data_IF_534339752778
#
_entry.id   IF_534339752778
#
_cell.length_a   1.000
_cell.length_b   1.000
_cell.length_c   1.000
_cell.angle_alpha   90.00
_cell.angle_beta   90.00
_cell.angle_gamma   90.00
#
_symmetry.space_group_name_H-M   'P 1'
#
loop_
_entity.id
_entity.type
_entity.pdbx_description
1 polymer ?
#
# COMPACT_ATOMS: atom_id res chain seq x y z
N UNK A 1 -7.81 69.14 50.86
CA UNK A 1 -9.02 68.47 49.90
C UNK A 1 -9.61 67.33 50.12
N UNK A 2 -11.16 67.03 50.50
CA UNK A 2 -11.57 65.90 51.23
C UNK A 2 -11.86 64.30 50.75
N UNK A 3 -12.10 63.78 51.64
CA UNK A 3 -13.11 62.32 52.10
C UNK A 3 -12.18 61.25 50.93
N UNK A 4 -12.81 59.97 51.22
CA UNK A 4 -13.21 59.67 52.67
C UNK A 4 -13.41 58.22 52.52
N UNK A 5 -13.25 57.05 53.22
CA UNK A 5 -14.05 55.68 52.77
C UNK A 5 -13.78 54.87 51.62
N UNK A 6 -13.46 53.59 51.70
CA UNK A 6 -13.56 52.54 52.79
C UNK A 6 -12.60 51.28 52.27
N UNK A 7 -12.93 50.09 53.03
CA UNK A 7 -12.81 48.51 52.60
C UNK A 7 -13.21 47.92 51.51
N UNK A 8 -13.26 46.40 51.41
CA UNK A 8 -12.39 45.61 52.49
C UNK A 8 -11.18 44.75 51.60
N UNK A 9 -10.49 43.68 52.66
CA UNK A 9 -9.88 42.52 51.76
C UNK A 9 -11.22 41.33 51.85
N UNK A 10 -10.54 40.65 51.08
CA UNK A 10 -11.09 39.22 50.51
C UNK A 10 -12.46 39.61 49.28
N UNK A 11 -12.05 38.28 48.44
CA UNK A 11 -12.04 38.00 47.43
C UNK A 11 -11.44 36.92 46.38
N UNK A 12 -12.35 35.98 46.23
CA UNK A 12 -11.59 34.76 45.66
C UNK A 12 -11.60 35.13 44.15
N UNK A 13 -10.62 34.95 43.51
CA UNK A 13 -10.55 34.97 41.84
C UNK A 13 -11.18 33.69 41.63
N UNK A 14 -12.54 33.53 41.60
CA UNK A 14 -13.27 32.89 40.12
C UNK A 14 -13.87 33.83 39.32
N UNK A 15 -13.32 34.27 38.27
CA UNK A 15 -14.09 34.33 37.23
C UNK A 15 -14.79 33.09 36.41
N UNK A 16 -16.60 33.29 36.89
CA UNK A 16 -17.48 32.21 36.30
C UNK A 16 -17.63 32.57 34.88
N UNK A 17 -16.46 32.30 33.76
CA UNK A 17 -16.78 32.67 32.89
C UNK A 17 -17.51 30.99 32.05
N UNK A 18 -19.12 30.89 32.40
CA UNK A 18 -19.74 29.84 32.00
C UNK A 18 -20.28 30.51 30.28
N UNK A 19 -19.14 29.79 29.39
CA UNK A 19 -19.15 29.81 28.31
C UNK A 19 -20.07 28.13 28.12
N UNK A 20 -21.83 28.17 28.15
CA UNK A 20 -22.53 27.07 27.62
C UNK A 20 -21.91 26.81 26.36
N UNK A 21 -20.90 26.34 26.01
CA UNK A 21 -21.21 25.61 24.63
C UNK A 21 -21.86 24.26 24.87
N UNK A 22 -23.31 24.33 24.17
CA UNK A 22 -24.06 23.65 24.02
C UNK A 22 -23.93 23.06 22.37
N UNK A 23 -23.04 21.92 23.27
CA UNK A 23 -22.84 20.37 22.34
C UNK A 23 -24.43 20.01 21.84
N UNK A 24 -24.90 20.48 21.04
CA UNK A 24 -26.04 20.04 20.76
C UNK A 24 -25.83 18.63 20.31
N UNK A 25 -26.06 17.90 21.13
CA UNK A 25 -26.20 15.94 21.13
C UNK A 25 -26.94 16.26 20.24
N UNK A 26 -26.86 16.62 18.92
CA UNK A 26 -27.84 15.97 17.92
C UNK A 26 -27.71 14.32 18.13
N UNK A 27 -28.76 14.06 18.74
CA UNK A 27 -29.01 12.54 19.31
C UNK A 27 -29.70 11.90 18.03
N UNK A 28 -28.48 11.43 16.85
CA UNK A 28 -28.79 10.87 16.18
C UNK A 28 -29.53 10.14 16.38
N UNK A 29 -30.59 9.53 15.65
CA UNK A 29 -31.77 8.63 16.02
C UNK A 29 -31.13 7.10 15.49
N UNK A 30 -31.30 5.92 16.46
CA UNK A 30 -30.85 4.52 16.49
C UNK A 30 -30.52 4.31 14.66
N UNK A 31 -31.38 4.63 13.90
CA UNK A 31 -31.56 4.41 12.27
C UNK A 31 -30.31 5.05 12.04
N UNK A 32 -29.42 6.16 11.97
CA UNK A 32 -28.43 6.86 11.23
C UNK A 32 -27.01 6.07 11.93
N UNK A 33 -26.81 5.29 12.97
CA UNK A 33 -25.79 4.91 13.34
C UNK A 33 -25.94 3.41 12.47
N UNK A 34 -26.95 3.15 12.38
CA UNK A 34 -26.92 1.41 11.53
C UNK A 34 -26.68 2.05 9.87
N UNK A 35 -27.35 2.62 9.52
CA UNK A 35 -26.59 3.28 8.04
C UNK A 35 -25.00 3.24 7.84
N UNK A 36 -24.52 4.53 9.25
CA UNK A 36 -23.31 4.71 8.79
C UNK A 36 -22.28 3.55 9.23
N UNK A 37 -22.83 2.18 9.74
CA UNK A 37 -22.16 1.21 10.33
C UNK A 37 -21.69 0.31 9.23
N UNK A 38 -23.24 0.45 8.40
CA UNK A 38 -23.18 -0.39 7.55
C UNK A 38 -22.34 0.14 5.89
N UNK A 39 -22.77 1.31 5.45
CA UNK A 39 -21.97 1.84 4.86
C UNK A 39 -20.10 1.76 4.96
N UNK A 40 -20.01 1.41 6.40
CA UNK A 40 -18.62 1.45 6.64
C UNK A 40 -18.13 -0.36 6.39
N UNK A 41 -18.76 -1.17 6.93
CA UNK A 41 -18.69 -2.46 6.04
C UNK A 41 -18.55 -2.76 4.81
N UNK A 42 -19.79 -2.20 3.89
CA UNK A 42 -19.50 -2.18 2.64
C UNK A 42 -18.50 -1.52 1.81
N UNK A 43 -17.80 -0.27 2.34
CA UNK A 43 -16.72 0.39 1.97
C UNK A 43 -15.60 -1.01 2.04
N UNK A 44 -15.15 -1.64 3.93
CA UNK A 44 -14.59 -2.63 3.66
C UNK A 44 -14.28 -3.72 2.85
N UNK A 45 -15.65 -4.47 2.96
CA UNK A 45 -15.68 -5.58 1.76
C UNK A 45 -15.40 -4.93 0.32
N UNK A 46 -15.76 -3.39 0.04
CA UNK A 46 -15.01 -3.14 -1.51
C UNK A 46 -13.75 -2.97 -1.51
N UNK A 47 -12.88 -2.67 -0.67
CA UNK A 47 -11.74 -2.39 -0.57
C UNK A 47 -10.85 -3.40 -0.52
N UNK A 48 -11.32 -4.57 0.35
CA UNK A 48 -10.98 -6.30 0.87
C UNK A 48 -11.21 -6.66 -0.86
N UNK A 49 -12.51 -6.59 -1.16
CA UNK A 49 -13.06 -7.11 -2.56
C UNK A 49 -11.89 -7.02 -3.60
N UNK A 50 -11.86 -6.03 -3.33
CA UNK A 50 -10.55 -4.97 -4.84
C UNK A 50 -9.21 -5.16 -4.76
N UNK A 51 -8.75 -5.30 -3.29
CA UNK A 51 -7.49 -5.74 -3.29
C UNK A 51 -7.38 -7.18 -3.48
N UNK A 52 -8.15 -8.01 -3.15
CA UNK A 52 -8.23 -9.51 -3.50
C UNK A 52 -8.26 -9.57 -5.24
N UNK A 53 -9.04 -8.92 -6.11
CA UNK A 53 -9.22 -9.36 -7.10
C UNK A 53 -7.83 -8.83 -8.14
N UNK A 54 -7.07 -7.70 -7.84
CA UNK A 54 -6.00 -7.31 -8.36
C UNK A 54 -4.73 -8.16 -7.65
N UNK A 55 -4.62 -9.01 -7.05
CA UNK A 55 -3.40 -9.77 -6.82
C UNK A 55 -3.80 -11.30 -7.39
N UNK A 56 -5.01 -11.67 -7.83
CA UNK A 56 -5.36 -12.76 -8.36
C UNK A 56 -5.18 -12.45 -9.72
N UNK A 57 -5.55 -11.63 -10.52
CA UNK A 57 -5.55 -11.21 -11.65
C UNK A 57 -3.69 -10.98 -11.95
N UNK A 58 -3.11 -10.81 -11.36
CA UNK A 58 -1.89 -10.61 -11.51
C UNK A 58 -0.79 -12.00 -11.50
N UNK A 59 -1.56 -12.64 -10.46
CA UNK A 59 -1.49 -14.30 -10.36
C UNK A 59 -1.52 -14.95 -11.69
N UNK A 60 -2.87 -14.83 -11.83
CA UNK A 60 -3.32 -15.42 -13.32
C UNK A 60 -2.44 -14.89 -14.50
N UNK A 61 -2.39 -13.76 -14.78
CA UNK A 61 -1.50 -13.29 -15.86
C UNK A 61 -0.47 -13.88 -16.19
N UNK A 62 0.13 -13.81 -15.42
CA UNK A 62 1.63 -14.58 -15.18
C UNK A 62 1.62 -15.77 -15.25
N UNK A 63 0.70 -16.31 -14.57
CA UNK A 63 0.61 -18.01 -15.31
C UNK A 63 0.45 -18.05 -16.50
N UNK A 64 -0.61 -17.62 -16.72
CA UNK A 64 -0.92 -17.56 -18.28
C UNK A 64 0.15 -17.15 -19.24
N UNK A 65 1.25 -16.01 -19.20
CA UNK A 65 2.77 -15.44 -19.96
C UNK A 65 3.51 -16.96 -19.49
N UNK A 66 3.14 -17.42 -18.43
CA UNK A 66 4.09 -18.53 -18.15
C UNK A 66 3.92 -19.92 -19.14
N UNK A 67 2.42 -20.12 -19.25
CA UNK A 67 1.66 -21.51 -19.80
C UNK A 67 1.87 -21.22 -21.51
N UNK A 68 1.81 -19.82 -21.89
CA UNK A 68 1.42 -19.11 -23.66
C UNK A 68 2.59 -18.73 -23.54
N UNK A 69 3.46 -18.07 -23.09
CA UNK A 69 5.01 -17.71 -23.46
C UNK A 69 5.84 -18.14 -24.01
N UNK A 70 6.99 -17.85 -24.58
CA UNK A 70 8.54 -18.09 -25.24
C UNK A 70 9.00 -17.99 -23.84
N UNK A 71 9.94 -18.73 -23.61
CA UNK A 71 11.16 -18.75 -22.79
C UNK A 71 12.57 -18.09 -23.07
N UNK A 72 13.03 -17.33 -21.83
CA UNK A 72 14.56 -16.78 -22.18
C UNK A 72 15.12 -17.11 -21.08
N UNK A 73 16.83 -17.41 -20.83
CA UNK A 73 17.32 -16.55 -19.85
C UNK A 73 17.10 -15.37 -19.74
N UNK A 74 16.91 -14.94 -18.10
CA UNK A 74 16.90 -13.44 -17.44
C UNK A 74 17.96 -13.55 -16.31
N UNK A 75 18.15 -12.36 -16.13
CA UNK A 75 19.28 -11.83 -14.76
C UNK A 75 18.40 -10.72 -14.15
N UNK A 76 18.68 -10.72 -12.59
CA UNK A 76 18.58 -10.01 -11.82
C UNK A 76 18.99 -8.38 -11.63
N UNK A 77 18.56 -7.72 -11.85
CA UNK A 77 19.22 -6.21 -12.17
C UNK A 77 19.47 -5.92 -10.97
N UNK A 78 17.97 -5.53 -9.95
CA UNK A 78 17.95 -4.52 -8.75
C UNK A 78 16.81 -5.18 -7.97
N UNK A 79 16.81 -5.18 -6.58
CA UNK A 79 15.53 -4.91 -5.64
C UNK A 79 15.35 -3.72 -5.51
N UNK A 80 13.77 -3.37 -6.40
CA UNK A 80 13.00 -2.34 -6.33
C UNK A 80 12.14 -2.22 -5.18
N UNK A 81 12.03 -1.20 -4.72
CA UNK A 81 11.19 -0.92 -3.81
C UNK A 81 9.70 -0.98 -3.50
N UNK A 82 8.94 -2.14 -3.13
CA UNK A 82 7.14 -2.65 -3.19
C UNK A 82 6.78 -0.92 -2.49
N UNK A 83 6.11 -0.39 -3.64
CA UNK A 83 5.23 0.67 -3.28
C UNK A 83 4.57 0.38 -2.46
N UNK A 84 5.01 1.63 -1.31
CA UNK A 84 3.64 1.48 0.23
C UNK A 84 4.66 2.25 1.64
N UNK A 85 3.60 3.29 1.94
CA UNK A 85 4.38 3.45 2.97
C UNK A 85 4.99 2.62 4.46
N UNK A 86 3.93 1.87 4.59
CA UNK A 86 4.30 0.67 5.43
C UNK A 86 5.09 -0.44 5.66
N UNK A 87 5.54 -0.63 4.05
CA UNK A 87 6.44 -1.99 3.86
C UNK A 87 7.94 -1.35 3.21
N UNK A 88 8.85 -0.88 4.75
CA UNK A 88 10.17 -0.37 4.06
C UNK A 88 10.94 -1.45 3.95
N UNK A 89 11.12 -2.81 4.18
CA UNK A 89 12.12 -3.77 4.31
C UNK A 89 12.01 -4.62 3.31
N UNK A 90 10.62 -4.67 2.44
CA UNK A 90 10.42 -5.56 1.07
C UNK A 90 10.62 -4.77 0.23
N UNK A 91 11.44 -5.34 -1.47
CA UNK A 91 11.66 -5.30 -2.28
C UNK A 91 11.28 -6.29 -3.54
N UNK A 92 11.01 -6.35 -4.85
CA UNK A 92 10.76 -6.62 -6.04
C UNK A 92 11.84 -6.70 -6.74
N UNK A 93 12.02 -7.84 -6.92
CA UNK A 93 13.37 -8.19 -8.35
C UNK A 93 13.01 -7.76 -9.71
N UNK A 94 13.91 -6.36 -10.00
CA UNK A 94 13.66 -6.44 -11.34
C UNK A 94 14.78 -7.29 -12.20
N UNK A 95 14.41 -7.76 -13.17
CA UNK A 95 14.73 -9.07 -14.25
C UNK A 95 15.26 -8.07 -15.25
N UNK A 96 16.33 -8.45 -16.04
CA UNK A 96 16.67 -7.96 -17.51
C UNK A 96 16.88 -9.21 -18.22
N UNK A 97 16.18 -9.60 -19.82
CA UNK A 97 16.33 -10.55 -20.31
C UNK A 97 16.63 -10.10 -21.61
N UNK A 98 16.75 -10.75 -22.76
CA UNK A 98 17.57 -9.95 -24.20
C UNK A 98 16.72 -10.84 -25.34
N UNK A 99 15.82 -10.55 -26.10
CA UNK A 99 15.12 -11.57 -27.29
C UNK A 99 15.73 -10.57 -28.58
N UNK A 100 16.16 -10.76 -29.28
CA UNK A 100 15.96 -10.49 -30.71
C UNK A 100 17.10 -9.22 -30.85
N UNK A 101 18.16 -9.58 -29.47
CA UNK A 101 19.00 -8.28 -29.84
C UNK A 101 18.93 -7.10 -28.91
N UNK A 102 17.42 -7.09 -28.58
CA UNK A 102 16.69 -5.72 -27.57
C UNK A 102 16.66 -6.21 -26.58
N UNK A 103 16.97 -5.32 -25.22
CA UNK A 103 16.78 -5.86 -24.08
C UNK A 103 15.47 -5.20 -23.14
N UNK A 104 14.93 -6.30 -22.59
CA UNK A 104 14.07 -5.97 -22.05
C UNK A 104 14.01 -5.96 -20.41
N UNK A 105 12.96 -5.00 -19.68
CA UNK A 105 13.66 -5.36 -18.54
C UNK A 105 11.78 -5.19 -17.64
N UNK A 106 11.79 -6.38 -16.52
CA UNK A 106 10.28 -6.66 -15.89
C UNK A 106 10.42 -6.77 -14.22
N UNK A 107 9.38 -6.64 -13.26
CA UNK A 107 9.35 -6.23 -11.93
C UNK A 107 8.69 -7.17 -11.87
N UNK A 108 9.50 -8.04 -11.08
CA UNK A 108 8.83 -9.24 -10.60
C UNK A 108 7.94 -8.89 -9.47
N UNK A 109 6.60 -8.59 -10.15
CA UNK A 109 5.28 -8.20 -8.98
C UNK A 109 5.09 -9.80 -8.17
N UNK A 110 5.11 -10.64 -8.36
CA UNK A 110 4.84 -12.05 -7.76
C UNK A 110 5.24 -12.48 -6.40
N UNK A 111 6.60 -12.16 -6.64
CA UNK A 111 7.44 -12.26 -5.45
C UNK A 111 8.14 -10.98 -4.69
N UNK A 112 8.07 -11.18 -3.65
CA UNK A 112 8.72 -10.50 -2.56
C UNK A 112 9.87 -10.73 -1.41
N UNK A 113 10.78 -9.93 -1.69
CA UNK A 113 12.36 -9.84 -0.65
C UNK A 113 12.44 -9.27 -0.08
N UNK A 114 13.31 -9.21 0.73
CA UNK A 114 13.69 -8.45 1.79
C UNK A 114 15.12 -7.82 1.49
N UNK A 115 14.90 -6.15 1.46
CA UNK A 115 15.94 -5.30 1.09
C UNK A 115 17.22 -6.01 1.29
N UNK A 116 17.39 -6.23 2.34
CA UNK A 116 18.64 -6.05 3.23
C UNK A 116 18.96 -8.07 2.70
N UNK A 117 18.40 -9.02 1.84
CA UNK A 117 19.23 -10.14 1.62
C UNK A 117 19.97 -9.78 0.66
N UNK A 118 21.13 -10.66 0.84
CA UNK A 118 22.10 -10.29 0.04
C UNK A 118 21.75 -11.84 -1.16
N UNK A 119 22.98 -11.24 -2.24
CA UNK A 119 22.75 -12.48 -3.74
C UNK A 119 21.85 -12.46 -3.98
N UNK A 120 21.04 -11.41 -3.94
CA UNK A 120 19.88 -11.16 -4.90
C UNK A 120 19.96 -10.76 -6.34
N UNK A 121 21.50 -9.89 -6.64
CA UNK A 121 21.53 -9.09 -8.04
C UNK A 121 22.27 -10.64 -8.81
N UNK A 122 22.15 -10.80 -10.02
CA UNK A 122 23.08 -11.58 -10.87
C UNK A 122 22.62 -12.54 -11.10
N UNK A 123 21.61 -12.97 -9.92
CA UNK A 123 20.91 -14.63 -10.44
C UNK A 123 20.11 -14.96 -11.49
N UNK A 124 20.21 -16.00 -12.40
CA UNK A 124 19.56 -15.97 -13.28
C UNK A 124 18.19 -16.64 -12.76
N UNK A 125 17.25 -16.63 -14.35
CA UNK A 125 16.01 -17.21 -14.35
C UNK A 125 15.33 -17.45 -15.46
N UNK A 126 14.82 -18.60 -15.86
CA UNK A 126 14.01 -18.50 -16.72
C UNK A 126 12.94 -17.60 -16.95
N UNK A 127 13.37 -16.74 -18.12
CA UNK A 127 11.83 -15.68 -18.09
C UNK A 127 10.79 -16.00 -19.15
N UNK A 128 9.46 -15.95 -19.10
CA UNK A 128 8.49 -16.08 -20.00
C UNK A 128 8.10 -14.95 -20.37
N UNK A 129 8.31 -14.69 -21.62
CA UNK A 129 7.58 -13.34 -22.36
C UNK A 129 6.74 -13.65 -23.39
N UNK A 130 5.37 -12.95 -23.30
CA UNK A 130 4.65 -12.79 -24.80
C UNK A 130 5.43 -12.30 -25.86
N UNK A 131 4.98 -12.87 -26.95
CA UNK A 131 6.17 -12.98 -28.47
C UNK A 131 5.53 -11.33 -28.75
N UNK A 132 4.34 -11.32 -28.79
CA UNK A 132 3.59 -9.98 -29.47
C UNK A 132 3.60 -8.72 -28.47
N UNK A 133 4.35 -9.25 -27.21
CA UNK A 133 4.00 -8.19 -25.85
C UNK A 133 5.61 -8.46 -25.04
N UNK A 134 6.71 -8.07 -25.50
CA UNK A 134 7.98 -8.54 -25.37
C UNK A 134 7.83 -7.62 -23.35
N UNK A 135 7.41 -6.53 -23.67
CA UNK A 135 7.41 -6.12 -22.36
C UNK A 135 6.62 -6.77 -20.78
N UNK A 136 5.52 -7.98 -21.47
CA UNK A 136 5.02 -8.30 -20.47
C UNK A 136 5.89 -9.79 -20.43
N UNK A 137 6.15 -9.85 -19.29
CA UNK A 137 7.01 -11.11 -18.91
C UNK A 137 6.70 -11.66 -17.65
N UNK A 138 6.78 -12.83 -17.18
CA UNK A 138 6.53 -13.77 -15.88
C UNK A 138 7.67 -14.54 -15.79
N UNK A 139 8.32 -14.67 -14.53
CA UNK A 139 9.58 -15.31 -13.88
C UNK A 139 9.01 -16.62 -13.51
N UNK A 140 9.83 -17.30 -14.14
CA UNK A 140 9.87 -19.01 -14.11
C UNK A 140 10.48 -19.12 -13.02
N UNK A 141 11.06 -20.76 -12.78
CA UNK A 141 12.41 -21.31 -12.13
C UNK A 141 13.96 -20.73 -12.22
N UNK A 142 14.43 -20.51 -10.84
CA UNK A 142 15.89 -20.08 -10.99
C UNK A 142 16.09 -21.30 -11.55
N UNK A 143 17.28 -20.45 -11.98
CA UNK A 143 18.76 -21.67 -12.94
C UNK A 143 19.67 -21.40 -11.81
N UNK A 144 20.28 -22.72 -11.12
CA UNK A 144 20.95 -22.83 -10.15
C UNK A 144 22.02 -23.38 -10.53
N UNK A 145 23.01 -22.99 -10.87
CA UNK A 145 24.63 -23.84 -11.56
C UNK A 145 25.24 -24.22 -10.34
#
# INVERSE_FOLDING_TARGET
>A
MNVRSGGPVSGTRFSSAGRSGRHRFRSRSPRERATSTIIAIVIIVLVVGGAITQNVWQRQHAADIIAKGTSVEGTSLSCERTGGRRNRSSCQLRWEYVVDGQRYTFRDNQHTYRRWQTGLEGQRAEIFYDPERPDQAARGDLIVD
#
